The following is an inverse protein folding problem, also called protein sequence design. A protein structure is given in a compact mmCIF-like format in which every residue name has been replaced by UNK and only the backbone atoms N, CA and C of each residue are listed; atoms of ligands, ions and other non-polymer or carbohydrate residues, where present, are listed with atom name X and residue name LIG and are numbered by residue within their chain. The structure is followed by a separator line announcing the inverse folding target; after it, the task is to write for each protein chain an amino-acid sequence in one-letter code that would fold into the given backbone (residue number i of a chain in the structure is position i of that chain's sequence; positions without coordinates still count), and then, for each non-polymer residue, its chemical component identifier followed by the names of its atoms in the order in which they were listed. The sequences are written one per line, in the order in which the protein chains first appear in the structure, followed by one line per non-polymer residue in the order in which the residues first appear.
data_IF_701820023282
#
_entry.id   IF_701820023282
#
_cell.length_a   1.000
_cell.length_b   1.000
_cell.length_c   1.000
_cell.angle_alpha   90.00
_cell.angle_beta   90.00
_cell.angle_gamma   90.00
#
_symmetry.space_group_name_H-M   'P 1'
#
loop_
_entity.id
_entity.type
_entity.pdbx_description
1 polymer ?
#
# COMPACT_ATOMS: atom_id res chain seq x y z
N UNK A 1 19.19 20.08 27.96
CA UNK A 1 19.92 18.44 28.79
C UNK A 1 19.22 17.06 27.50
N UNK A 2 20.15 17.01 26.55
CA UNK A 2 19.97 16.13 25.78
C UNK A 2 20.97 15.86 24.93
N UNK A 3 22.39 15.98 25.32
CA UNK A 3 23.74 16.09 24.97
C UNK A 3 24.95 14.90 25.56
N UNK A 4 23.88 14.13 26.18
CA UNK A 4 24.47 13.35 26.86
C UNK A 4 23.88 11.64 26.49
N UNK A 5 23.94 11.16 24.92
CA UNK A 5 23.58 9.92 24.96
C UNK A 5 24.03 9.95 23.57
N UNK A 6 25.64 11.01 23.09
CA UNK A 6 26.22 10.41 22.27
C UNK A 6 27.35 10.57 22.38
N UNK A 7 27.88 9.96 22.97
CA UNK A 7 29.47 9.47 23.63
C UNK A 7 29.39 8.41 24.14
N UNK A 8 29.41 7.53 23.77
CA UNK A 8 29.34 6.06 23.86
C UNK A 8 29.62 5.32 22.71
N UNK A 9 29.81 5.72 21.59
CA UNK A 9 29.55 4.98 20.19
C UNK A 9 31.21 4.49 19.52
N UNK A 10 32.07 4.86 20.24
CA UNK A 10 33.37 3.76 20.41
C UNK A 10 33.63 3.16 21.55
N UNK A 11 33.85 1.39 21.10
CA UNK A 11 34.11 0.43 21.85
C UNK A 11 32.93 -0.43 22.18
N UNK A 12 32.40 -0.97 21.18
CA UNK A 12 31.46 -2.54 21.68
C UNK A 12 31.22 -2.75 20.28
N UNK A 13 32.01 -3.81 20.09
CA UNK A 13 31.58 -4.80 18.98
C UNK A 13 30.76 -5.94 19.76
N UNK A 14 29.35 -6.03 19.83
CA UNK A 14 28.38 -7.29 19.84
C UNK A 14 27.60 -6.66 19.71
N UNK A 15 26.74 -7.85 18.63
CA UNK A 15 25.63 -8.04 18.16
C UNK A 15 24.29 -7.61 18.51
N UNK A 16 23.99 -6.07 18.47
CA UNK A 16 22.69 -6.15 19.13
C UNK A 16 22.00 -6.64 18.37
N UNK A 17 20.95 -8.24 18.59
CA UNK A 17 20.16 -9.24 18.58
C UNK A 17 18.76 -8.60 19.15
N UNK A 18 18.26 -8.00 17.68
CA UNK A 18 16.78 -7.57 18.12
C UNK A 18 16.16 -9.04 18.34
N UNK A 19 15.46 -8.58 20.02
CA UNK A 19 14.94 -9.67 20.78
C UNK A 19 14.00 -10.87 19.91
N UNK A 20 14.41 -12.06 19.45
CA UNK A 20 13.52 -12.50 19.10
C UNK A 20 11.93 -12.80 19.24
N UNK A 21 12.09 -12.95 20.64
CA UNK A 21 10.46 -13.11 21.12
C UNK A 21 9.37 -11.72 20.87
N UNK A 22 9.88 -10.27 21.17
CA UNK A 22 8.66 -9.43 20.59
C UNK A 22 8.15 -9.17 18.78
N UNK A 23 9.55 -10.26 18.10
CA UNK A 23 8.84 -10.25 16.97
C UNK A 23 7.82 -11.24 16.44
N UNK A 24 7.49 -12.40 17.57
CA UNK A 24 6.54 -13.26 17.76
C UNK A 24 5.16 -13.02 17.49
N UNK A 25 5.13 -11.56 18.18
CA UNK A 25 3.69 -11.48 19.12
C UNK A 25 2.73 -10.70 17.83
N UNK A 26 3.19 -10.31 16.56
CA UNK A 26 2.44 -9.69 15.64
C UNK A 26 1.63 -10.85 14.79
N UNK A 27 2.14 -11.87 14.59
CA UNK A 27 2.10 -13.11 13.64
C UNK A 27 1.42 -14.01 14.62
N UNK A 28 1.64 -14.05 16.16
CA UNK A 28 0.92 -14.65 16.84
C UNK A 28 -1.28 -14.36 17.49
N UNK A 29 -0.64 -12.55 17.39
CA UNK A 29 -1.80 -12.40 17.43
C UNK A 29 -2.99 -12.55 16.60
N UNK A 30 -2.49 -12.63 15.26
CA UNK A 30 -3.11 -12.90 14.32
C UNK A 30 -3.69 -14.59 14.24
N UNK A 31 -3.01 -15.08 14.85
CA UNK A 31 -3.26 -16.96 14.39
C UNK A 31 -3.74 -17.38 16.42
N UNK A 32 -4.10 -16.41 17.19
CA UNK A 32 -4.43 -16.44 18.44
C UNK A 32 -6.19 -15.95 18.40
N UNK A 33 -6.17 -15.12 17.87
CA UNK A 33 -7.13 -14.67 17.17
C UNK A 33 -8.17 -15.63 16.42
N UNK A 34 -7.88 -16.38 15.78
CA UNK A 34 -8.62 -17.28 14.68
C UNK A 34 -8.65 -18.70 15.85
N UNK A 35 -8.94 -18.89 16.74
CA UNK A 35 -9.31 -20.40 17.64
C UNK A 35 -10.50 -20.16 17.38
N UNK A 36 -11.55 -21.18 16.68
CA UNK A 36 -12.78 -20.75 16.84
C UNK A 36 -12.98 -21.84 18.51
N UNK A 37 -13.88 -20.89 18.64
CA UNK A 37 -14.70 -21.56 20.30
C UNK A 37 -14.84 -22.92 20.31
N UNK A 38 -15.25 -24.00 20.66
CA UNK A 38 -15.21 -25.21 20.43
C UNK A 38 -16.70 -24.90 20.86
N UNK A 39 -17.81 -24.96 19.81
CA UNK A 39 -19.23 -25.25 20.10
C UNK A 39 -19.02 -26.78 19.81
N UNK A 40 -19.76 -27.50 20.41
CA UNK A 40 -20.11 -28.89 20.44
C UNK A 40 -21.14 -29.51 19.28
N UNK A 41 -20.64 -30.68 18.93
CA UNK A 41 -21.54 -30.84 17.46
C UNK A 41 -22.58 -31.38 18.33
N UNK A 42 -23.90 -30.75 18.56
CA UNK A 42 -25.38 -30.93 18.65
C UNK A 42 -26.48 -29.94 18.53
N UNK A 43 -27.05 -29.82 17.33
CA UNK A 43 -28.10 -28.78 17.16
C UNK A 43 -27.44 -27.46 16.38
N UNK A 44 -27.44 -27.28 15.07
CA UNK A 44 -28.78 -26.96 14.86
C UNK A 44 -29.28 -27.51 12.92
N UNK A 45 -30.18 -28.28 12.93
CA UNK A 45 -30.77 -28.84 11.78
C UNK A 45 -31.43 -27.78 10.97
N UNK A 46 -31.65 -27.15 10.02
CA UNK A 46 -32.78 -26.73 9.19
C UNK A 46 -32.83 -24.69 9.03
N UNK A 47 -31.94 -25.06 8.16
CA UNK A 47 -32.46 -23.46 6.98
C UNK A 47 -31.17 -22.70 6.52
N UNK A 48 -30.68 -23.49 5.60
CA UNK A 48 -29.45 -22.29 4.73
C UNK A 48 -29.39 -23.18 3.27
N UNK A 49 -29.52 -24.14 3.14
CA UNK A 49 -29.26 -25.16 2.38
C UNK A 49 -29.30 -24.48 0.43
N UNK A 50 -29.68 -23.12 0.19
CA UNK A 50 -29.56 -22.62 -0.60
C UNK A 50 -28.58 -21.78 -1.13
N UNK A 51 -28.00 -21.26 0.22
CA UNK A 51 -26.81 -20.09 -0.11
C UNK A 51 -25.39 -20.77 0.12
N UNK A 52 -25.40 -22.16 0.52
CA UNK A 52 -24.49 -23.34 0.56
C UNK A 52 -23.37 -23.97 -1.00
N UNK A 53 -24.65 -23.82 -1.28
CA UNK A 53 -24.69 -24.57 -2.93
C UNK A 53 -23.33 -23.70 -4.03
N UNK A 54 -23.40 -22.03 -3.04
CA UNK A 54 -21.97 -20.63 -4.57
C UNK A 54 -21.39 -20.97 -3.56
N UNK A 55 -20.90 -21.29 -2.09
CA UNK A 55 -19.75 -22.00 -1.19
C UNK A 55 -18.96 -22.81 -1.81
N UNK A 56 -19.16 -23.74 -2.46
CA UNK A 56 -17.98 -24.51 -2.93
C UNK A 56 -17.75 -24.07 -4.36
N UNK A 57 -17.11 -22.60 -4.58
CA UNK A 57 -16.52 -22.32 -5.52
C UNK A 57 -15.10 -22.37 -4.89
N UNK A 58 -13.58 -22.30 -6.11
CA UNK A 58 -12.65 -22.36 -5.74
C UNK A 58 -12.25 -21.10 -4.84
N UNK A 59 -12.00 -21.63 -3.45
CA UNK A 59 -11.53 -20.69 -2.39
C UNK A 59 -10.48 -19.46 -2.61
N UNK A 60 -9.68 -20.03 -3.49
CA UNK A 60 -8.67 -19.22 -4.14
C UNK A 60 -9.01 -18.36 -5.27
N UNK A 61 -9.95 -18.51 -5.92
CA UNK A 61 -10.81 -17.71 -6.66
C UNK A 61 -11.49 -16.49 -6.30
N UNK A 62 -12.09 -17.22 -5.02
CA UNK A 62 -13.03 -16.35 -3.88
C UNK A 62 -12.07 -15.03 -3.53
N UNK A 63 -10.95 -15.70 -3.32
CA UNK A 63 -10.01 -14.62 -2.14
C UNK A 63 -9.27 -13.77 -3.45
N UNK A 64 -9.10 -13.78 -4.52
CA UNK A 64 -9.10 -12.96 -5.62
C UNK A 64 -9.83 -12.04 -5.86
N UNK A 65 -11.26 -12.43 -6.26
CA UNK A 65 -11.97 -11.94 -6.27
C UNK A 65 -12.32 -10.59 -5.63
N UNK A 66 -12.37 -11.10 -4.14
CA UNK A 66 -13.00 -10.30 -2.87
C UNK A 66 -11.62 -9.16 -3.04
N UNK A 67 -10.15 -9.51 -3.20
CA UNK A 67 -9.47 -8.78 -3.15
C UNK A 67 -9.24 -7.65 -4.38
N UNK A 68 -9.73 -8.16 -5.51
CA UNK A 68 -9.99 -7.03 -6.80
C UNK A 68 -11.28 -5.96 -6.40
N UNK A 69 -11.84 -6.93 -6.04
CA UNK A 69 -13.79 -6.07 -5.65
C UNK A 69 -13.05 -4.94 -4.61
N UNK A 70 -12.30 -4.88 -3.98
CA UNK A 70 -11.65 -3.93 -3.10
C UNK A 70 -11.20 -3.16 -3.77
N UNK A 71 -9.96 -3.36 -4.95
CA UNK A 71 -9.29 -2.36 -5.80
C UNK A 71 -10.48 -1.51 -6.41
N UNK A 72 -11.41 -2.44 -7.21
CA UNK A 72 -12.43 -1.14 -7.68
C UNK A 72 -13.32 -0.32 -6.88
N UNK A 73 -13.72 -1.01 -5.29
CA UNK A 73 -14.83 0.07 -4.98
C UNK A 73 -13.43 1.16 -4.11
N UNK A 74 -11.86 0.82 -4.00
CA UNK A 74 -11.06 1.84 -3.59
C UNK A 74 -11.13 2.70 -4.83
N UNK A 75 -11.07 2.16 -6.02
CA UNK A 75 -10.73 3.58 -6.85
C UNK A 75 -12.21 3.95 -7.44
N UNK A 76 -13.08 3.77 -7.47
CA UNK A 76 -14.10 4.38 -7.13
C UNK A 76 -14.51 5.71 -6.45
N UNK A 77 -13.60 5.25 -4.94
CA UNK A 77 -14.08 6.17 -3.72
C UNK A 77 -14.86 5.65 -2.49
N UNK A 78 -15.63 4.36 -2.97
CA UNK A 78 -16.91 3.92 -2.17
C UNK A 78 -16.18 3.04 -0.83
N UNK A 79 -15.34 3.65 -0.20
CA UNK A 79 -14.93 2.92 1.09
C UNK A 79 -15.43 1.60 2.18
N UNK A 80 -16.77 2.40 1.87
CA UNK A 80 -17.70 1.54 2.73
C UNK A 80 -17.95 0.05 1.94
N UNK A 81 -18.39 -0.43 0.51
CA UNK A 81 -18.17 -1.20 0.09
C UNK A 81 -17.12 -2.48 -0.30
N UNK A 82 -16.12 -1.32 -0.25
CA UNK A 82 -14.60 -2.18 0.28
C UNK A 82 -14.64 -2.82 1.50
N UNK A 83 -14.84 -2.00 2.34
CA UNK A 83 -14.88 -2.82 3.75
C UNK A 83 -15.55 -3.76 4.36
N UNK A 84 -16.75 -4.17 3.82
CA UNK A 84 -17.67 -5.23 3.83
C UNK A 84 -16.87 -6.64 2.67
N UNK A 85 -15.45 -6.15 2.07
CA UNK A 85 -15.15 -7.43 1.59
C UNK A 85 -13.73 -7.78 2.50
N UNK A 86 -13.12 -6.77 3.30
CA UNK A 86 -12.24 -7.11 4.18
C UNK A 86 -12.30 -8.65 4.76
N UNK A 87 -13.03 -9.03 5.66
CA UNK A 87 -12.62 -10.74 6.53
C UNK A 87 -12.83 -11.55 5.27
N UNK A 88 -13.17 -11.43 3.97
CA UNK A 88 -12.93 -12.64 3.01
C UNK A 88 -11.30 -12.43 2.35
N UNK A 89 -10.84 -11.49 2.24
CA UNK A 89 -9.40 -11.31 2.20
C UNK A 89 -8.08 -11.53 3.49
N UNK A 90 -8.65 -11.33 4.48
CA UNK A 90 -8.50 -11.35 5.58
C UNK A 90 -8.31 -13.29 5.94
N UNK A 91 -9.36 -14.01 5.35
CA UNK A 91 -9.23 -15.25 5.25
C UNK A 91 -8.72 -15.80 3.95
N UNK A 92 -7.03 -15.52 4.04
CA UNK A 92 -6.10 -16.02 2.96
C UNK A 92 -5.77 -17.67 2.48
N UNK A 93 -6.38 -18.48 1.83
CA UNK A 93 -6.60 -19.64 2.08
C UNK A 93 -4.81 -20.00 1.69
N UNK A 94 -4.61 -21.55 2.23
CA UNK A 94 -3.11 -21.78 2.64
C UNK A 94 -2.31 -21.93 1.69
N UNK A 95 -2.70 -22.32 0.26
CA UNK A 95 -1.81 -22.66 -0.68
C UNK A 95 -1.53 -21.18 -1.58
N UNK A 96 -2.19 -20.16 -1.38
CA UNK A 96 -2.17 -18.37 -1.38
C UNK A 96 -0.65 -18.02 -0.52
N UNK A 97 -0.47 -18.71 0.57
CA UNK A 97 0.67 -18.12 1.33
C UNK A 97 2.06 -18.88 0.74
N UNK A 98 2.04 -19.53 -0.12
CA UNK A 98 3.36 -20.05 -0.88
C UNK A 98 3.07 -18.95 -2.55
N UNK A 99 2.14 -18.76 -3.10
CA UNK A 99 2.55 -17.35 -4.11
C UNK A 99 2.87 -16.06 -3.76
N UNK A 100 3.90 -16.09 -4.41
CA UNK A 100 4.83 -14.60 -4.46
C UNK A 100 4.07 -13.54 -4.75
N UNK A 101 2.77 -13.52 -5.75
CA UNK A 101 2.35 -12.64 -6.20
C UNK A 101 0.64 -12.18 -5.28
N UNK A 102 0.26 -13.54 -4.42
CA UNK A 102 -0.78 -13.32 -3.76
C UNK A 102 -0.17 -12.64 -2.40
N UNK A 103 1.04 -12.99 -2.02
CA UNK A 103 2.22 -12.32 -0.92
C UNK A 103 2.17 -10.69 -0.97
N UNK A 104 2.56 -10.42 -1.96
CA UNK A 104 2.74 -9.14 -2.45
C UNK A 104 1.65 -8.47 -2.63
N UNK A 105 0.54 -8.73 -3.14
CA UNK A 105 -0.62 -7.78 -3.26
C UNK A 105 -1.41 -7.91 -2.12
N UNK A 106 -1.27 -8.93 -1.09
CA UNK A 106 -2.00 -8.73 0.42
C UNK A 106 -1.64 -8.78 1.31
N UNK A 107 0.04 -7.99 0.71
CA UNK A 107 0.68 -7.03 1.76
C UNK A 107 0.65 -5.54 1.42
N UNK A 108 0.57 -5.14 0.06
CA UNK A 108 -0.12 -4.03 -0.64
C UNK A 108 -0.85 -3.56 -0.26
N UNK A 109 -2.43 -4.70 -0.36
CA UNK A 109 -3.65 -4.20 0.45
C UNK A 109 -3.69 -3.73 1.55
N UNK A 110 -2.81 -4.66 2.87
CA UNK A 110 -2.98 -3.96 4.11
C UNK A 110 -2.37 -2.64 4.30
N UNK A 111 -1.26 -2.60 3.48
CA UNK A 111 -0.90 -0.88 3.62
C UNK A 111 -1.80 -0.02 2.84
N UNK A 112 -2.46 -0.39 1.89
CA UNK A 112 -3.57 0.60 1.26
C UNK A 112 -4.88 0.48 2.31
N UNK A 113 -5.03 -0.46 3.36
CA UNK A 113 -6.40 -0.53 4.15
C UNK A 113 -5.63 0.20 5.12
N UNK A 114 -4.69 0.09 5.79
CA UNK A 114 -4.26 0.97 7.03
C UNK A 114 -4.17 2.19 6.78
N UNK A 115 -3.92 3.01 5.59
CA UNK A 115 -4.06 4.60 5.26
C UNK A 115 -5.74 4.56 5.22
N UNK A 116 -6.28 3.58 4.95
CA UNK A 116 -7.64 3.96 4.16
C UNK A 116 -8.65 3.87 5.48
N UNK A 117 -8.45 3.11 6.39
CA UNK A 117 -9.52 2.99 7.67
C UNK A 117 -8.96 3.19 9.01
N UNK A 118 -7.46 2.70 8.98
CA UNK A 118 -6.39 2.25 10.85
C UNK A 118 -5.72 3.89 10.84
N UNK A 119 -6.09 4.91 10.30
CA UNK A 119 -4.95 5.98 10.32
C UNK A 119 -5.26 6.29 11.55
N UNK A 120 -5.68 6.65 12.59
CA UNK A 120 -6.08 6.82 13.92
C UNK A 120 -5.14 5.94 14.92
N UNK A 121 -4.57 4.71 14.29
CA UNK A 121 -3.77 3.55 15.56
C UNK A 121 -2.52 4.41 15.12
N UNK A 122 -1.34 4.77 16.50
CA UNK A 122 -0.74 5.38 16.86
C UNK A 122 0.38 4.76 16.19
N UNK A 123 0.36 2.66 15.67
CA UNK A 123 1.51 2.16 15.04
C UNK A 123 1.34 2.05 13.89
N UNK A 124 0.16 2.35 13.23
CA UNK A 124 -0.27 2.52 11.88
C UNK A 124 0.85 2.71 10.79
N UNK A 125 1.53 3.52 10.75
CA UNK A 125 2.73 3.91 10.25
C UNK A 125 4.01 2.92 9.77
N UNK A 126 4.15 2.37 11.47
CA UNK A 126 4.91 1.15 11.49
C UNK A 126 4.33 0.00 10.59
N UNK A 127 3.23 0.10 10.75
CA UNK A 127 2.69 -1.61 10.07
C UNK A 127 2.89 -1.08 8.45
N UNK A 128 2.69 0.13 8.22
CA UNK A 128 3.03 0.16 6.78
C UNK A 128 3.99 -0.24 5.75
N UNK A 129 4.93 0.60 6.71
CA UNK A 129 6.66 -0.13 6.51
C UNK A 129 6.61 -1.96 6.36
N UNK A 130 6.04 -2.29 7.29
CA UNK A 130 6.31 -4.02 7.39
C UNK A 130 5.79 -4.12 6.18
N UNK A 131 4.29 -3.98 5.99
CA UNK A 131 3.32 -4.63 4.92
C UNK A 131 3.85 -3.99 3.52
N UNK A 132 4.68 -3.08 3.39
CA UNK A 132 5.42 -2.27 2.28
C UNK A 132 6.79 -3.30 1.80
N UNK A 133 7.33 -3.31 3.14
CA UNK A 133 8.95 -3.98 2.48
C UNK A 133 8.47 -5.23 2.54
N UNK A 134 7.68 -6.10 3.45
CA UNK A 134 6.99 -7.55 2.92
C UNK A 134 6.56 -7.68 1.18
N UNK A 135 6.09 -6.76 0.99
CA UNK A 135 5.33 -6.86 -0.64
C UNK A 135 6.27 -6.39 -1.67
N UNK A 136 7.20 -5.63 -1.33
CA UNK A 136 8.29 -5.14 -2.20
C UNK A 136 9.19 -6.63 -2.02
N UNK A 137 9.55 -7.20 -1.35
CA UNK A 137 10.32 -8.50 -1.39
C UNK A 137 9.35 -9.84 -2.34
N UNK A 138 8.23 -10.02 -1.42
CA UNK A 138 7.70 -10.66 -2.61
C UNK A 138 8.01 -10.16 -4.38
N UNK A 139 7.68 -9.62 -4.67
CA UNK A 139 7.12 -8.49 -5.47
C UNK A 139 8.38 -9.20 -6.26
N UNK A 140 10.02 -8.66 -6.13
CA UNK A 140 11.37 -8.95 -6.26
C UNK A 140 11.69 -10.81 -6.11
N UNK A 141 10.99 -11.49 -5.61
CA UNK A 141 10.77 -12.65 -5.91
C UNK A 141 10.57 -13.47 -7.13
N UNK A 142 9.17 -12.77 -7.79
CA UNK A 142 9.09 -12.93 -9.07
C UNK A 142 9.58 -12.49 -9.87
N UNK A 143 9.55 -13.57 -10.78
CA UNK A 143 10.42 -13.92 -12.28
C UNK A 143 10.50 -12.24 -13.05
N UNK A 144 11.07 -12.10 -13.57
CA UNK A 144 11.37 -10.25 -14.37
C UNK A 144 10.40 -10.97 -15.35
N UNK A 145 10.43 -11.48 -16.25
CA UNK A 145 9.75 -11.87 -17.38
C UNK A 145 8.73 -13.31 -17.61
N UNK A 146 7.50 -12.87 -16.66
CA UNK A 146 6.41 -13.69 -17.12
C UNK A 146 5.98 -13.97 -18.55
N UNK A 147 6.44 -15.40 -19.36
CA UNK A 147 6.08 -15.36 -20.73
C UNK A 147 4.70 -16.16 -20.77
N UNK A 148 4.02 -15.79 -21.44
CA UNK A 148 2.72 -16.93 -21.71
C UNK A 148 1.65 -16.20 -21.37
N UNK A 149 0.86 -16.32 -21.34
CA UNK A 149 -1.19 -16.09 -21.82
C UNK A 149 -1.67 -15.02 -20.14
N UNK A 150 -0.92 -15.78 -19.46
CA UNK A 150 -0.77 -14.65 -17.63
C UNK A 150 -0.11 -13.67 -17.35
N UNK A 151 0.53 -13.33 -18.57
CA UNK A 151 1.83 -12.52 -18.18
C UNK A 151 0.98 -11.33 -17.99
N UNK A 152 0.30 -10.82 -19.16
CA UNK A 152 0.12 -9.23 -19.11
C UNK A 152 -1.10 -8.93 -17.72
N UNK A 153 -1.94 -10.48 -16.98
CA UNK A 153 -2.63 -10.00 -15.96
C UNK A 153 -1.58 -10.34 -14.52
N UNK A 154 -0.62 -11.11 -14.58
CA UNK A 154 0.30 -10.86 -13.54
C UNK A 154 0.71 -9.18 -13.47
N UNK A 155 1.75 -8.69 -14.76
CA UNK A 155 2.26 -7.63 -14.33
C UNK A 155 0.74 -6.45 -14.25
N UNK A 156 -0.26 -6.55 -14.70
CA UNK A 156 -1.53 -5.74 -14.15
C UNK A 156 -1.43 -5.71 -12.96
N UNK A 157 -1.26 -6.66 -12.12
CA UNK A 157 -1.43 -7.08 -10.58
C UNK A 157 -0.33 -6.37 -10.10
N UNK A 158 1.09 -6.75 -10.60
CA UNK A 158 1.72 -6.14 -9.79
C UNK A 158 1.58 -4.89 -9.94
N UNK A 159 1.74 -4.29 -11.08
CA UNK A 159 1.16 -2.29 -11.14
C UNK A 159 0.60 -2.41 -10.01
N UNK A 160 -0.71 -2.97 -9.59
CA UNK A 160 -1.86 -2.91 -8.66
C UNK A 160 -1.13 -2.66 -7.35
N UNK A 161 -0.21 -3.65 -6.58
CA UNK A 161 0.46 -3.75 -5.80
C UNK A 161 1.69 -2.71 -5.17
N UNK A 162 2.37 -1.90 -6.30
CA UNK A 162 3.38 -1.07 -6.38
C UNK A 162 2.21 0.64 -6.23
N UNK A 163 0.96 0.53 -6.86
CA UNK A 163 0.37 1.50 -6.86
C UNK A 163 -0.33 1.52 -5.38
N UNK A 164 -0.84 0.53 -4.81
CA UNK A 164 -0.88 0.76 -3.44
C UNK A 164 0.14 1.27 -2.20
N UNK A 165 1.06 0.48 -2.64
CA UNK A 165 2.60 0.64 -1.66
C UNK A 165 2.81 2.01 -2.14
N UNK A 166 3.16 2.74 -3.00
CA UNK A 166 3.41 4.14 -3.45
C UNK A 166 2.26 5.23 -2.60
N UNK A 167 0.99 4.94 -2.85
CA UNK A 167 0.03 6.02 -2.70
C UNK A 167 -0.16 5.79 -1.11
N UNK A 168 0.39 4.60 -0.38
CA UNK A 168 0.87 4.11 1.13
C UNK A 168 1.32 4.95 1.67
N UNK A 169 2.43 4.82 1.37
CA UNK A 169 4.09 5.95 1.63
C UNK A 169 3.82 6.92 1.38
N UNK A 170 3.07 7.54 0.40
CA UNK A 170 3.26 8.78 0.64
C UNK A 170 2.02 9.44 1.71
N UNK A 171 0.79 8.84 1.73
CA UNK A 171 -0.05 9.30 2.97
C UNK A 171 0.40 8.98 4.57
N UNK A 172 1.44 8.16 4.39
CA UNK A 172 2.35 8.29 5.47
C UNK A 172 3.26 9.43 5.72
N UNK A 173 4.16 9.75 4.41
CA UNK A 173 4.72 10.71 4.70
C UNK A 173 3.79 12.37 4.88
N UNK A 174 2.49 12.29 4.17
CA UNK A 174 1.44 13.54 4.49
C UNK A 174 1.21 13.02 5.68
N UNK A 175 1.10 12.36 7.07
CA UNK A 175 0.67 12.75 8.02
C UNK A 175 2.03 13.27 9.09
N UNK A 176 3.29 12.54 8.35
CA UNK A 176 4.53 13.19 9.19
C UNK A 176 4.62 14.81 8.88
N UNK A 177 3.90 15.39 7.89
CA UNK A 177 4.35 17.10 7.67
C UNK A 177 3.37 18.12 8.59
N UNK A 178 4.11 19.26 9.03
CA UNK A 178 3.25 19.76 9.83
C UNK A 178 3.20 20.96 8.83
N UNK A 179 1.66 21.17 8.82
CA UNK A 179 0.77 21.83 8.15
C UNK A 179 1.05 23.40 8.21
N UNK A 180 2.09 23.77 9.23
CA UNK A 180 2.28 24.94 9.33
C UNK A 180 3.69 25.31 8.82
N UNK A 181 4.12 24.84 8.14
CA UNK A 181 5.81 24.87 7.32
C UNK A 181 5.64 23.92 6.33
N UNK A 182 6.42 25.04 5.14
CA UNK A 182 6.61 24.71 3.42
C UNK A 182 6.82 22.70 3.68
N UNK A 183 6.15 22.01 2.86
CA UNK A 183 6.53 20.77 2.47
C UNK A 183 8.12 20.48 2.05
N UNK A 184 8.55 21.22 1.07
CA UNK A 184 10.04 21.55 0.97
C UNK A 184 11.01 21.90 1.78
N UNK A 185 10.62 22.24 3.22
CA UNK A 185 11.56 21.98 4.37
C UNK A 185 11.11 21.28 4.81
N UNK A 186 10.69 20.36 4.97
CA UNK A 186 10.13 18.86 5.91
C UNK A 186 10.58 17.47 4.88
N UNK A 187 11.66 17.25 4.49
CA UNK A 187 11.90 15.98 3.91
C UNK A 187 11.59 14.66 5.07
N UNK A 188 11.03 14.12 4.05
CA UNK A 188 10.95 13.01 4.84
C UNK A 188 12.22 12.46 5.40
N UNK A 189 12.17 11.13 6.24
CA UNK A 189 13.03 10.60 6.79
C UNK A 189 13.71 9.46 5.80
N UNK A 190 14.87 9.23 5.57
CA UNK A 190 16.18 8.64 4.70
C UNK A 190 15.24 7.02 4.81
N UNK A 191 14.81 6.23 5.67
CA UNK A 191 14.29 5.00 5.34
C UNK A 191 12.95 5.48 4.43
N UNK A 192 11.70 6.11 4.88
CA UNK A 192 10.84 6.12 4.13
C UNK A 192 10.86 6.56 2.55
N UNK A 193 12.05 7.69 2.39
CA UNK A 193 12.61 8.11 0.91
C UNK A 193 13.04 6.88 0.37
N UNK A 194 14.37 6.61 1.14
CA UNK A 194 14.79 4.73 0.17
C UNK A 194 13.91 4.35 -0.06
N UNK A 195 12.86 4.10 0.68
CA UNK A 195 11.76 2.39 0.35
C UNK A 195 11.02 3.19 -0.99
N UNK A 196 10.33 4.37 -0.73
CA UNK A 196 9.87 4.95 -1.89
C UNK A 196 10.57 4.92 -2.77
N UNK A 197 11.36 5.16 -3.23
CA UNK A 197 12.32 6.02 -3.83
C UNK A 197 12.55 4.11 -5.37
N UNK A 198 13.06 3.62 -4.35
CA UNK A 198 13.51 1.89 -4.54
C UNK A 198 12.18 1.52 -5.15
N UNK A 199 10.81 1.29 -4.60
CA UNK A 199 9.31 1.16 -5.39
C UNK A 199 8.74 1.66 -6.39
N UNK A 200 9.64 3.12 -6.37
CA UNK A 200 9.19 3.93 -7.60
C UNK A 200 9.81 3.46 -8.85
N UNK A 201 11.16 3.12 -8.95
CA UNK A 201 11.94 2.70 -9.95
C UNK A 201 11.45 1.25 -10.44
N UNK A 202 10.76 0.30 -9.46
CA UNK A 202 10.25 -0.81 -10.02
C UNK A 202 9.29 -0.78 -10.61
N UNK A 203 8.67 0.44 -10.29
CA UNK A 203 7.22 0.38 -10.75
C UNK A 203 7.69 1.08 -11.94
N UNK A 204 8.15 1.87 -12.15
CA UNK A 204 8.66 3.01 -13.42
C UNK A 204 9.43 1.63 -14.07
N UNK A 205 10.24 0.57 -14.24
CA UNK A 205 10.09 -0.03 -15.06
C UNK A 205 9.28 -1.02 -15.66
N UNK A 206 8.40 -1.17 -14.53
CA UNK A 206 6.66 -1.54 -15.50
C UNK A 206 6.10 -0.82 -16.30
N UNK A 207 6.29 0.46 -15.62
CA UNK A 207 5.29 1.28 -16.28
C UNK A 207 5.58 1.51 -18.01
N UNK A 208 7.17 1.38 -18.59
CA UNK A 208 7.53 2.60 -19.53
C UNK A 208 6.59 2.15 -20.29
N UNK A 209 6.17 0.99 -21.19
CA UNK A 209 5.85 0.57 -22.44
C UNK A 209 4.06 0.67 -22.22
N UNK A 210 3.78 1.27 -21.03
CA UNK A 210 2.08 1.06 -21.12
C UNK A 210 1.40 3.12 -20.73
N UNK A 211 1.09 3.32 -21.75
CA UNK A 211 0.46 4.49 -21.66
C UNK A 211 -0.60 5.03 -20.49
N UNK A 212 -1.29 4.09 -20.74
CA UNK A 212 -2.47 4.07 -19.50
C UNK A 212 -1.79 4.53 -17.79
N UNK A 213 -0.27 4.06 -17.56
CA UNK A 213 0.03 4.37 -16.35
C UNK A 213 0.77 5.56 -16.46
N UNK A 214 1.13 6.12 -17.46
CA UNK A 214 1.94 7.67 -17.65
C UNK A 214 1.30 8.51 -16.83
N UNK A 215 0.05 8.90 -16.95
CA UNK A 215 -0.79 9.91 -15.58
C UNK A 215 -0.59 9.64 -14.13
N UNK A 216 -0.17 7.96 -13.80
CA UNK A 216 0.13 7.63 -12.69
C UNK A 216 1.54 7.51 -12.02
N UNK A 217 2.74 7.19 -13.16
CA UNK A 217 3.72 7.38 -12.61
C UNK A 217 4.55 9.07 -12.56
N UNK A 218 4.01 9.53 -13.26
CA UNK A 218 4.25 10.94 -13.06
C UNK A 218 3.80 11.53 -11.70
N UNK A 219 2.45 11.10 -11.18
CA UNK A 219 2.16 11.74 -10.15
C UNK A 219 2.49 10.86 -9.35
N UNK A 220 3.43 9.88 -9.01
CA UNK A 220 4.20 9.36 -8.41
C UNK A 220 5.66 10.00 -8.01
N UNK A 221 6.33 10.46 -8.96
CA UNK A 221 7.67 10.87 -9.41
C UNK A 221 7.26 12.57 -8.82
N UNK A 222 6.03 13.26 -9.03
CA UNK A 222 5.66 14.43 -8.19
C UNK A 222 5.42 14.02 -7.19
N UNK A 223 5.17 13.17 -6.38
CA UNK A 223 4.95 13.09 -4.86
C UNK A 223 6.56 12.53 -4.62
N UNK A 224 7.35 12.20 -4.63
CA UNK A 224 8.43 11.73 -4.76
C UNK A 224 9.79 12.69 -4.22
N UNK A 225 9.52 13.82 -5.39
CA UNK A 225 9.70 15.05 -5.56
C UNK A 225 9.37 16.41 -3.96
N UNK A 226 8.21 16.07 -4.00
CA UNK A 226 8.23 16.68 -2.61
C UNK A 226 8.68 15.99 -1.35
N UNK A 227 8.29 14.82 -1.35
CA UNK A 227 8.58 13.73 -0.16
C UNK A 227 10.22 14.07 -0.37
N UNK A 228 11.12 14.37 -1.08
CA UNK A 228 12.35 14.83 -0.86
C UNK A 228 12.87 16.24 -0.56
N UNK A 229 11.56 17.11 -0.33
CA UNK A 229 11.78 18.68 -0.44
C UNK A 229 12.67 19.09 -1.69
N UNK A 230 12.52 19.10 -2.88
CA UNK A 230 12.89 18.90 -4.26
C UNK A 230 12.50 20.61 -4.68
N UNK A 231 12.88 21.21 -5.25
CA UNK A 231 12.43 22.60 -5.32
C UNK A 231 11.01 22.86 -6.16
N UNK A 232 10.42 23.38 -5.20
CA UNK A 232 8.61 23.59 -5.18
C UNK A 232 8.52 24.01 -6.55
N UNK A 233 8.56 24.90 -7.23
CA UNK A 233 8.66 25.90 -8.56
C UNK A 233 8.48 24.23 -9.70
N UNK A 234 9.70 23.63 -9.70
CA UNK A 234 9.16 22.76 -10.76
C UNK A 234 8.86 21.32 -10.37
N UNK A 235 8.91 21.30 -9.15
CA UNK A 235 7.76 20.11 -8.59
C UNK A 235 6.30 20.69 -8.73
N UNK A 236 5.65 21.90 -8.52
CA UNK A 236 3.79 22.18 -8.85
C UNK A 236 3.81 22.58 -9.91
N UNK A 237 4.83 22.34 -11.53
CA UNK A 237 4.75 22.67 -12.54
C UNK A 237 4.73 21.19 -12.97
N UNK A 238 5.50 20.01 -12.85
CA UNK A 238 5.16 18.71 -12.52
C UNK A 238 3.63 18.44 -12.07
N UNK A 239 2.75 18.67 -10.97
CA UNK A 239 1.78 18.47 -10.08
C UNK A 239 0.48 18.87 -11.52
N UNK A 240 0.89 20.47 -12.12
CA UNK A 240 -0.15 21.00 -12.66
C UNK A 240 -0.16 20.14 -14.11
N UNK A 241 1.00 19.78 -14.33
CA UNK A 241 1.16 18.88 -15.68
C UNK A 241 -0.13 17.35 -15.52
N UNK A 242 0.22 17.09 -14.66
CA UNK A 242 -0.68 15.57 -14.31
C UNK A 242 -1.82 16.02 -13.41
N UNK A 243 -2.26 17.15 -13.01
CA UNK A 243 -3.39 17.21 -12.87
C UNK A 243 -4.60 17.60 -14.49
N UNK A 244 -3.75 18.23 -15.24
CA UNK A 244 -3.77 18.67 -16.37
C UNK A 244 -4.34 17.48 -17.52
N UNK A 245 -3.10 16.06 -17.48
CA UNK A 245 -3.13 14.74 -18.06
C UNK A 245 -4.40 14.09 -17.46
N UNK A 246 -4.82 14.39 -16.66
CA UNK A 246 -6.01 13.64 -15.70
C UNK A 246 -7.46 14.08 -15.84
N UNK A 247 -7.25 15.60 -16.06
CA UNK A 247 -8.61 16.00 -17.05
C UNK A 247 -9.02 15.77 -18.01
N UNK A 248 -7.87 16.05 -19.04
CA UNK A 248 -8.24 16.19 -20.44
C UNK A 248 -8.75 15.08 -21.49
N UNK A 249 -9.13 13.62 -20.64
CA UNK A 249 -9.92 12.82 -21.06
C UNK A 249 -9.75 12.62 -22.19
N UNK A 250 -8.45 12.02 -22.10
CA UNK A 250 -7.84 11.77 -23.73
C UNK A 250 -7.97 10.33 -24.07
N UNK A 251 -9.01 9.10 -23.28
CA UNK A 251 -9.74 7.79 -23.50
C UNK A 251 -8.89 6.67 -22.11
N UNK A 252 -8.03 7.99 -21.57
CA UNK A 252 -7.35 7.69 -20.24
C UNK A 252 -8.78 7.41 -18.55
N UNK A 253 -8.94 6.04 -18.32
CA UNK A 253 -9.67 6.29 -17.05
C UNK A 253 -8.91 6.47 -15.73
N UNK A 254 -9.24 7.93 -15.55
CA UNK A 254 -8.62 8.85 -14.26
C UNK A 254 -9.79 8.23 -13.15
N UNK A 255 -8.80 7.64 -11.96
CA UNK A 255 -9.37 6.68 -11.15
C UNK A 255 -9.56 7.96 -10.21
N UNK A 256 -10.97 7.91 -9.58
CA UNK A 256 -11.67 9.08 -8.81
C UNK A 256 -10.34 9.04 -7.33
N UNK A 257 -9.50 7.98 -6.83
CA UNK A 257 -8.62 8.25 -5.80
C UNK A 257 -7.33 8.84 -6.58
N UNK A 258 -7.02 9.07 -7.90
CA UNK A 258 -5.93 9.64 -8.27
C UNK A 258 -6.15 11.18 -8.49
N UNK A 259 -6.99 11.27 -8.59
CA UNK A 259 -7.74 12.82 -8.60
C UNK A 259 -7.86 13.43 -7.30
N UNK A 260 -8.22 12.95 -6.19
CA UNK A 260 -8.18 13.20 -5.06
C UNK A 260 -6.63 13.51 -4.63
N UNK A 261 -6.24 12.31 -4.65
CA UNK A 261 -4.50 12.42 -4.36
C UNK A 261 -3.92 13.84 -5.37
N UNK A 262 -4.17 14.18 -6.27
CA UNK A 262 -3.23 15.18 -6.94
C UNK A 262 -4.26 16.23 -6.13
N UNK A 263 -5.47 16.81 -6.04
CA UNK A 263 -5.95 17.74 -5.81
C UNK A 263 -5.44 17.85 -4.36
N UNK A 264 -4.56 16.63 -3.29
CA UNK A 264 -4.29 17.18 -2.18
C UNK A 264 -3.22 17.52 -2.35
N UNK A 265 -2.55 16.55 -2.75
CA UNK A 265 -1.03 16.92 -3.17
C UNK A 265 -0.81 18.91 -3.49
N UNK A 266 -1.62 19.48 -4.45
CA UNK A 266 -1.85 20.68 -4.98
C UNK A 266 -1.98 21.74 -4.13
N UNK A 267 -3.07 21.13 -3.10
CA UNK A 267 -3.80 21.90 -1.58
C UNK A 267 -2.26 22.02 -0.46
N UNK A 268 -1.76 20.75 -1.35
CA UNK A 268 -0.22 20.84 0.53
C UNK A 268 0.56 21.61 -0.02
N UNK A 269 0.79 22.13 -1.56
CA UNK A 269 1.91 23.08 -1.90
C UNK A 269 0.73 24.94 -1.95
N UNK A 270 -0.29 24.31 -1.83
CA UNK A 270 -0.88 26.12 -2.00
C UNK A 270 -1.11 26.21 -0.47
N UNK A 271 -1.24 25.51 0.21
CA UNK A 271 -1.48 26.00 2.29
C UNK A 271 -0.68 26.86 2.59
N UNK A 272 0.92 27.35 1.70
CA UNK A 272 1.81 28.08 2.44
C UNK A 272 1.57 29.50 1.70
N UNK A 273 1.15 29.71 0.44
CA UNK A 273 0.79 30.66 -0.66
C UNK A 273 -0.32 31.77 -0.07
N UNK A 274 -0.79 31.33 0.99
CA UNK A 274 -1.07 32.87 1.86
C UNK A 274 -0.62 33.11 3.45
N UNK A 275 0.13 34.43 3.38
CA UNK A 275 0.44 34.82 4.72
C UNK A 275 -0.46 34.87 5.10
#
# INVERSE_FOLDING_TARGET
MLNTVLSRADDADESAQLNPVEFMDVSHLLLDMCRPVECSPDELIESDQAVGSLNQGDELCAWWTHLLTCAVHWAAGEKAKAKQRYTFVRTCPKALLADNLALALGNAFCCRKLCTDDQNNKKYQSFVWVHCTKAQRALRQLDSKSSGPRAALTESVKLLAYDWMLGSLSDVWQDQIVASRPYWTQPAAAPLAELYYQTLEDYRLMAQDRESTFCKLALFEAAGRMLTGANPIPTWQSLLRCSRMCRDGSGRVVVTSDRRRIDALLQLHDSIARP
#
